data_IF_451621567602
#
_entry.id   IF_451621567602
#
_cell.length_a   1.000
_cell.length_b   1.000
_cell.length_c   1.000
_cell.angle_alpha   90.00
_cell.angle_beta   90.00
_cell.angle_gamma   90.00
#
_symmetry.space_group_name_H-M   'P 1'
#
loop_
_entity.id
_entity.type
_entity.pdbx_description
1 polymer ?
#
# COMPACT_ATOMS: atom_id res chain seq x y z
N UNK A 1 -1.68 -21.37 -11.90
CA UNK A 1 -0.81 -20.61 -12.29
C UNK A 1 0.74 -21.29 -12.19
N UNK A 2 1.31 -21.27 -10.97
CA UNK A 2 2.60 -21.64 -10.67
C UNK A 2 3.27 -22.99 -10.73
N UNK A 3 2.49 -23.90 -10.41
CA UNK A 3 2.42 -25.48 -10.64
C UNK A 3 2.45 -25.57 -12.27
N UNK A 4 1.82 -24.91 -12.91
CA UNK A 4 1.74 -25.40 -14.28
C UNK A 4 3.02 -24.70 -14.92
N UNK A 5 3.62 -23.76 -14.19
CA UNK A 5 4.75 -22.85 -14.77
C UNK A 5 6.08 -24.39 -14.31
N UNK A 6 5.69 -24.67 -13.22
CA UNK A 6 6.61 -25.68 -12.95
C UNK A 6 6.62 -27.00 -13.76
N UNK A 7 5.49 -27.77 -14.50
CA UNK A 7 5.20 -28.47 -14.65
C UNK A 7 5.81 -28.74 -16.48
N UNK A 8 5.97 -27.34 -16.85
CA UNK A 8 6.28 -26.39 -18.16
C UNK A 8 8.18 -26.31 -18.05
N UNK A 9 8.75 -26.68 -16.74
CA UNK A 9 10.20 -26.65 -16.47
C UNK A 9 10.50 -25.43 -15.95
N UNK A 10 10.09 -24.49 -15.65
CA UNK A 10 10.62 -23.17 -15.02
C UNK A 10 11.55 -22.97 -14.05
N UNK A 11 12.70 -22.76 -14.06
CA UNK A 11 13.62 -22.54 -13.52
C UNK A 11 13.88 -21.16 -12.48
N UNK A 12 13.51 -20.70 -13.16
CA UNK A 12 13.51 -19.02 -12.46
C UNK A 12 11.95 -18.21 -12.85
N UNK A 13 11.75 -17.64 -11.59
CA UNK A 13 10.43 -16.67 -11.72
C UNK A 13 10.58 -15.12 -11.29
N UNK A 14 10.14 -14.29 -11.87
CA UNK A 14 10.30 -13.42 -11.68
C UNK A 14 8.71 -12.59 -11.72
N UNK A 15 8.80 -12.48 -10.32
CA UNK A 15 7.59 -12.03 -10.00
C UNK A 15 6.92 -13.11 -9.04
N UNK A 16 5.54 -12.71 -8.51
CA UNK A 16 4.83 -12.00 -8.77
C UNK A 16 4.83 -10.33 -8.37
N UNK A 17 4.00 -9.44 -8.08
CA UNK A 17 4.41 -8.04 -8.55
C UNK A 17 3.61 -7.85 -7.02
N UNK A 18 2.63 -8.51 -6.17
CA UNK A 18 1.89 -7.75 -5.25
C UNK A 18 2.21 -9.22 -4.45
N UNK A 19 2.08 -8.55 -2.99
CA UNK A 19 2.77 -9.08 -1.73
C UNK A 19 1.72 -10.30 -1.58
N UNK A 20 0.48 -10.04 -1.29
CA UNK A 20 -0.40 -10.98 -1.26
C UNK A 20 0.10 -12.82 -2.16
N UNK A 21 -0.08 -12.08 -3.66
CA UNK A 21 0.50 -13.32 -4.38
C UNK A 21 2.09 -13.63 -4.54
N UNK A 22 3.18 -12.58 -3.84
CA UNK A 22 4.19 -13.31 -3.69
C UNK A 22 4.51 -14.23 -2.76
N UNK A 23 4.23 -13.57 -1.26
CA UNK A 23 4.12 -14.75 -0.56
C UNK A 23 3.20 -15.88 -0.41
N UNK A 24 2.15 -16.39 -1.16
CA UNK A 24 2.12 -17.31 -1.87
C UNK A 24 2.59 -18.63 -1.94
N UNK A 25 3.25 -17.99 -3.58
CA UNK A 25 4.41 -18.14 -4.20
C UNK A 25 5.26 -18.74 -3.70
N UNK A 26 5.86 -17.57 -3.01
CA UNK A 26 7.59 -18.14 -2.19
C UNK A 26 7.62 -19.00 -1.51
N UNK A 27 6.11 -19.14 -0.33
CA UNK A 27 6.09 -20.06 0.38
C UNK A 27 6.25 -22.11 -0.41
N UNK A 28 6.00 -21.55 -1.99
CA UNK A 28 5.78 -22.76 -2.46
C UNK A 28 7.74 -23.25 -3.39
N UNK A 29 8.15 -22.03 -3.79
CA UNK A 29 9.59 -21.53 -4.14
C UNK A 29 10.36 -22.65 -3.13
N UNK A 30 10.15 -22.62 -2.40
CA UNK A 30 11.37 -23.41 -1.21
C UNK A 30 11.08 -24.82 -1.01
N UNK A 31 10.02 -25.42 -2.24
CA UNK A 31 9.71 -27.24 -1.73
C UNK A 31 11.08 -27.68 -2.46
N UNK A 32 10.93 -28.98 -2.95
CA UNK A 32 11.65 -29.98 -3.92
C UNK A 32 11.08 -29.87 -5.11
N UNK A 33 11.63 -29.74 -6.09
CA UNK A 33 13.14 -28.78 -6.72
C UNK A 33 12.79 -27.36 -6.18
N UNK A 34 13.56 -26.33 -5.83
CA UNK A 34 13.91 -25.45 -5.17
C UNK A 34 13.80 -24.39 -6.74
N UNK A 35 12.62 -23.18 -6.36
CA UNK A 35 13.08 -22.77 -7.60
C UNK A 35 12.90 -21.31 -7.49
N UNK A 36 14.37 -20.76 -7.93
CA UNK A 36 14.94 -19.53 -8.15
C UNK A 36 13.44 -18.27 -8.20
N UNK A 37 13.40 -17.16 -7.01
CA UNK A 37 12.17 -16.56 -7.55
C UNK A 37 12.69 -14.92 -7.21
N UNK A 38 12.52 -13.79 -8.12
CA UNK A 38 12.73 -12.55 -7.42
C UNK A 38 11.81 -12.08 -7.72
N UNK A 39 10.72 -11.18 -7.04
CA UNK A 39 10.11 -9.88 -7.13
C UNK A 39 10.43 -8.71 -7.36
N UNK A 40 9.82 -8.30 -8.48
CA UNK A 40 10.07 -6.34 -8.30
C UNK A 40 9.42 -5.46 -7.59
N UNK A 41 8.26 -6.16 -7.30
CA UNK A 41 7.60 -4.95 -6.38
C UNK A 41 7.05 -5.42 -4.96
N UNK A 42 6.61 -6.55 -4.77
CA UNK A 42 6.25 -7.23 -3.41
C UNK A 42 7.67 -6.79 -2.18
N UNK A 43 6.65 -5.78 -1.46
CA UNK A 43 7.39 -5.27 -0.63
C UNK A 43 7.40 -5.40 0.60
N UNK A 44 6.59 -6.80 1.80
CA UNK A 44 6.37 -7.33 2.65
C UNK A 44 7.66 -8.24 2.72
N UNK A 45 8.48 -8.31 4.40
CA UNK A 45 9.58 -8.86 4.60
C UNK A 45 9.03 -10.77 5.13
N UNK A 46 7.97 -11.05 4.65
CA UNK A 46 6.88 -12.10 4.54
C UNK A 46 7.63 -13.11 3.15
N UNK A 47 7.50 -12.09 2.22
CA UNK A 47 7.85 -13.04 0.87
C UNK A 47 9.22 -13.26 0.92
N UNK A 48 10.42 -13.13 1.60
CA UNK A 48 11.93 -13.19 1.77
C UNK A 48 11.94 -14.02 2.83
N UNK A 49 11.43 -13.69 4.45
CA UNK A 49 11.91 -14.17 5.24
C UNK A 49 12.43 -15.88 5.60
N UNK A 50 13.22 -15.96 5.90
CA UNK A 50 13.37 -17.68 6.32
C UNK A 50 13.68 -18.53 4.41
N UNK A 51 13.60 -17.87 3.25
CA UNK A 51 13.57 -18.32 2.34
C UNK A 51 15.17 -17.97 1.59
N UNK A 52 15.88 -19.16 1.04
CA UNK A 52 16.98 -19.04 0.72
C UNK A 52 17.23 -18.83 -0.55
N UNK A 53 15.91 -19.04 -1.26
CA UNK A 53 16.19 -19.28 -3.16
C UNK A 53 14.84 -17.76 -3.68
N UNK A 54 14.33 -17.18 -2.37
CA UNK A 54 13.42 -16.12 -2.72
C UNK A 54 14.04 -14.56 -2.76
N UNK A 55 13.90 -13.72 -3.27
CA UNK A 55 14.82 -12.28 -3.46
C UNK A 55 13.79 -11.12 -3.77
N UNK A 56 13.58 -10.05 -3.23
CA UNK A 56 12.77 -8.54 -3.65
C UNK A 56 13.64 -7.76 -3.93
N UNK A 57 13.46 -6.93 -4.54
CA UNK A 57 13.97 -5.62 -5.47
C UNK A 57 13.75 -4.39 -4.80
N UNK A 58 12.54 -4.19 -4.26
CA UNK A 58 12.13 -2.80 -3.97
C UNK A 58 12.54 -2.77 -2.27
N UNK A 59 11.86 -1.53 -1.93
CA UNK A 59 12.39 -1.11 -0.28
C UNK A 59 11.37 -2.04 0.79
N UNK A 60 11.74 -2.60 1.47
CA UNK A 60 10.48 -2.87 2.24
C UNK A 60 8.99 -2.28 3.33
N UNK A 61 8.03 -2.69 3.41
CA UNK A 61 7.00 -1.90 3.94
C UNK A 61 7.15 -1.54 5.39
N UNK A 62 7.82 -1.92 5.99
CA UNK A 62 8.25 -0.91 7.44
C UNK A 62 9.07 0.37 7.01
N UNK A 63 10.37 0.10 5.57
CA UNK A 63 10.65 1.51 5.10
C UNK A 63 10.01 2.45 4.92
N UNK A 64 8.63 1.93 3.90
CA UNK A 64 7.78 2.60 3.46
C UNK A 64 6.98 3.59 4.69
N UNK A 65 6.74 2.93 5.75
CA UNK A 65 5.59 3.34 6.90
C UNK A 65 6.20 4.46 7.36
N UNK A 66 7.77 3.62 8.21
CA UNK A 66 8.61 4.91 9.24
C UNK A 66 9.22 6.21 8.06
N UNK A 67 9.47 5.97 6.63
CA UNK A 67 9.84 7.08 6.33
C UNK A 67 8.20 8.44 5.82
N UNK A 68 7.23 7.43 5.72
CA UNK A 68 6.20 8.19 5.71
C UNK A 68 5.54 9.12 6.82
N UNK A 69 5.60 8.32 7.86
CA UNK A 69 5.89 9.28 9.15
C UNK A 69 6.53 10.42 9.33
N UNK A 70 8.04 9.88 8.94
CA UNK A 70 8.85 11.01 9.10
C UNK A 70 9.07 12.54 8.03
N UNK A 71 8.54 11.87 7.36
CA UNK A 71 7.91 12.77 5.93
C UNK A 71 6.91 14.05 6.72
N UNK A 72 5.66 13.40 6.56
CA UNK A 72 4.90 13.94 7.48
C UNK A 72 5.17 15.08 9.10
N UNK A 73 6.03 14.46 9.58
CA UNK A 73 6.07 15.04 10.51
C UNK A 73 6.71 16.21 10.59
N UNK A 74 7.77 16.18 9.46
CA UNK A 74 8.78 17.24 8.55
C UNK A 74 7.65 18.17 7.93
N UNK A 75 7.03 17.68 7.24
CA UNK A 75 6.49 18.63 6.06
C UNK A 75 4.66 19.15 6.48
N UNK A 76 3.95 18.34 7.54
CA UNK A 76 2.72 18.23 7.56
C UNK A 76 2.29 18.55 9.08
N UNK A 77 3.14 18.75 10.03
CA UNK A 77 3.30 18.92 11.59
C UNK A 77 1.85 19.29 12.26
N UNK A 78 1.34 20.10 11.42
CA UNK A 78 -0.21 20.86 12.12
C UNK A 78 -1.33 20.10 11.79
N UNK A 79 -1.29 19.36 10.84
CA UNK A 79 -2.05 18.40 10.09
C UNK A 79 -2.62 17.63 11.41
N UNK A 80 -3.71 17.04 11.21
CA UNK A 80 -4.65 16.15 11.44
C UNK A 80 -4.62 14.78 10.54
N UNK A 81 -4.09 13.52 11.37
CA UNK A 81 -3.70 12.78 10.31
C UNK A 81 -5.18 11.19 10.59
N UNK A 82 -5.68 10.43 9.37
CA UNK A 82 -6.66 9.34 9.31
C UNK A 82 -5.60 8.69 8.50
N UNK A 83 -5.18 7.19 9.85
CA UNK A 83 -4.60 5.87 8.76
C UNK A 83 -5.44 5.32 7.97
N UNK A 84 -5.88 4.76 6.91
CA UNK A 84 -6.35 4.08 6.19
C UNK A 84 -6.20 2.67 5.08
N UNK A 85 -6.31 1.91 5.69
CA UNK A 85 -5.76 0.79 5.12
C UNK A 85 -6.73 -0.67 5.09
N UNK A 86 -6.05 -1.69 4.08
CA UNK A 86 -6.75 -2.79 3.82
C UNK A 86 -6.26 -3.73 5.53
N UNK A 87 -6.61 -4.17 6.21
CA UNK A 87 -6.72 -4.65 6.91
C UNK A 87 -6.16 -6.57 7.20
N UNK A 88 -6.99 -6.65 5.73
CA UNK A 88 -7.00 -7.96 5.35
C UNK A 88 -6.03 -8.30 4.20
N UNK A 89 -4.82 -7.26 3.86
CA UNK A 89 -3.36 -7.86 3.17
C UNK A 89 -2.71 -7.38 3.51
N UNK A 90 -1.42 -8.26 3.64
CA UNK A 90 -0.47 -7.95 4.03
C UNK A 90 0.46 -6.91 4.16
N UNK A 91 0.72 -6.23 2.68
CA UNK A 91 1.51 -5.24 1.98
C UNK A 91 1.07 -4.22 3.07
N UNK A 92 -0.56 -3.53 3.08
CA UNK A 92 -1.29 -2.40 3.48
C UNK A 92 -1.38 -2.27 4.97
N UNK A 93 -1.25 -3.25 5.34
CA UNK A 93 -1.40 -4.18 7.51
C UNK A 93 0.41 -3.51 7.46
N UNK A 94 1.22 -4.05 6.97
CA UNK A 94 2.80 -3.77 7.14
C UNK A 94 3.16 -2.47 7.55
N UNK A 95 2.62 -1.79 6.21
CA UNK A 95 3.24 -0.27 5.98
C UNK A 95 2.37 0.38 7.17
N UNK A 96 1.02 0.07 7.42
CA UNK A 96 0.19 0.68 8.32
C UNK A 96 0.90 0.64 9.73
N UNK A 97 1.02 -0.54 10.00
CA UNK A 97 1.78 -1.25 11.83
C UNK A 97 3.20 -0.16 11.64
N UNK A 98 4.19 0.14 10.91
CA UNK A 98 5.28 0.89 10.77
C UNK A 98 5.05 2.17 10.79
N UNK A 99 4.18 2.70 10.06
CA UNK A 99 3.55 4.25 10.35
C UNK A 99 3.08 4.19 11.49
N UNK A 100 2.17 3.43 12.64
CA UNK A 100 1.84 3.46 13.59
C UNK A 100 3.07 3.74 14.66
N UNK A 101 3.85 2.69 14.57
CA UNK A 101 5.36 2.88 15.46
C UNK A 101 5.75 4.33 15.59
N UNK A 102 5.89 4.68 14.28
CA UNK A 102 6.90 5.84 13.90
C UNK A 102 6.03 6.94 13.94
N UNK A 103 4.96 7.14 13.74
CA UNK A 103 3.85 8.07 14.22
C UNK A 103 4.22 8.44 15.40
N UNK A 104 4.08 7.48 16.55
CA UNK A 104 3.75 7.98 17.81
C UNK A 104 5.32 8.51 17.96
N UNK A 105 6.19 8.03 17.61
CA UNK A 105 7.83 8.71 18.32
C UNK A 105 8.11 9.97 17.65
N UNK A 106 7.23 9.92 16.26
CA UNK A 106 7.00 11.50 16.14
C UNK A 106 5.59 12.39 15.96
N UNK A 107 5.03 11.71 17.44
CA UNK A 107 4.42 12.85 17.60
C UNK A 107 3.20 13.68 16.34
N UNK A 108 2.90 12.61 15.82
CA UNK A 108 2.00 12.95 14.73
C UNK A 108 0.63 12.77 15.34
N UNK A 109 -0.23 14.28 14.97
CA UNK A 109 -1.71 13.45 15.29
C UNK A 109 -2.62 12.57 14.60
N UNK A 110 -2.48 11.49 14.86
CA UNK A 110 -3.31 10.25 14.13
C UNK A 110 -4.33 10.34 14.93
N UNK A 111 -5.67 10.99 14.44
CA UNK A 111 -7.00 10.99 15.04
C UNK A 111 -8.01 10.06 14.82
N UNK A 112 -7.74 8.82 13.51
CA UNK A 112 -8.52 8.13 13.28
C UNK A 112 -8.12 6.77 12.68
N UNK A 113 -8.57 5.84 12.94
CA UNK A 113 -7.69 4.51 12.11
C UNK A 113 -8.90 3.99 11.61
N UNK A 114 -9.19 3.87 9.88
CA UNK A 114 -10.21 3.39 9.29
C UNK A 114 -9.87 2.14 8.67
N UNK A 115 -10.46 1.31 8.35
CA UNK A 115 -10.15 -0.02 7.94
C UNK A 115 -11.14 -0.76 6.54
N UNK A 116 -10.41 -1.61 5.79
CA UNK A 116 -11.39 -2.39 4.91
C UNK A 116 -10.65 -3.53 5.10
N UNK A 117 -11.61 -4.63 4.14
CA UNK A 117 -10.75 -6.03 4.12
C UNK A 117 -11.05 -6.59 2.44
N UNK A 118 -11.33 -5.84 1.53
CA UNK A 118 -11.80 -5.95 0.53
C UNK A 118 -11.33 -5.18 -0.89
N UNK A 119 -10.22 -5.13 -1.79
CA UNK A 119 -9.79 -4.21 -2.54
C UNK A 119 -10.76 -3.96 -3.79
N UNK A 120 -11.95 -4.74 -4.05
CA UNK A 120 -13.39 -4.92 -4.81
C UNK A 120 -14.31 -3.81 -4.12
N UNK A 121 -13.85 -3.07 -2.77
CA UNK A 121 -15.48 -2.40 -1.88
C UNK A 121 -15.19 -1.07 -3.00
N UNK A 122 -16.63 -1.16 -3.34
CA UNK A 122 -17.17 0.11 -4.00
C UNK A 122 -17.67 1.49 -3.10
N UNK A 123 -17.52 1.38 -1.92
CA UNK A 123 -17.82 2.83 -1.45
C UNK A 123 -16.68 2.76 0.19
N UNK A 124 -16.38 3.80 0.17
CA UNK A 124 -15.84 4.31 1.97
C UNK A 124 -16.28 5.19 2.02
N UNK A 125 -17.09 5.41 2.07
CA UNK A 125 -18.20 7.02 2.39
C UNK A 125 -18.22 6.60 4.32
N UNK A 126 -18.76 5.72 4.75
CA UNK A 126 -19.04 5.73 6.03
C UNK A 126 -17.31 5.97 6.98
N UNK A 127 -16.32 5.42 6.58
CA UNK A 127 -15.64 5.48 6.89
C UNK A 127 -14.96 7.33 6.86
N UNK A 128 -14.96 8.04 5.42
CA UNK A 128 -14.84 9.01 5.49
C UNK A 128 -15.34 10.39 6.07
N UNK A 129 -16.66 9.40 6.70
CA UNK A 129 -17.82 10.78 7.38
C UNK A 129 -16.90 10.57 8.73
N UNK A 130 -16.02 9.72 9.25
CA UNK A 130 -15.66 9.48 10.46
C UNK A 130 -14.41 10.11 10.71
N UNK A 131 -13.43 10.19 9.21
CA UNK A 131 -12.36 11.18 8.93
C UNK A 131 -12.86 12.21 8.85
N UNK A 132 -13.69 12.54 8.97
CA UNK A 132 -14.51 14.38 8.57
C UNK A 132 -14.50 14.86 9.81
N UNK A 133 -15.48 13.74 10.55
CA UNK A 133 -16.14 14.38 11.67
C UNK A 133 -14.80 14.68 12.93
N UNK A 134 -13.75 13.57 12.55
CA UNK A 134 -12.17 13.60 13.26
C UNK A 134 -11.42 14.85 13.14
N UNK A 135 -12.23 15.31 11.95
CA UNK A 135 -11.67 17.25 12.21
C UNK A 135 -9.98 16.51 11.14
N UNK A 136 -9.83 15.47 10.34
CA UNK A 136 -8.69 15.14 9.61
C UNK A 136 -8.30 15.51 8.25
N UNK A 137 -7.64 16.46 8.07
CA UNK A 137 -7.07 17.13 6.83
C UNK A 137 -5.83 16.57 6.06
N UNK A 138 -5.52 15.35 6.37
CA UNK A 138 -4.69 14.25 5.55
C UNK A 138 -4.80 13.07 5.62
N UNK A 139 -5.35 12.50 4.85
CA UNK A 139 -5.27 10.84 4.82
C UNK A 139 -4.13 9.97 4.37
N UNK A 140 -3.59 9.12 5.42
CA UNK A 140 -2.41 8.42 4.96
C UNK A 140 -2.88 7.46 4.37
N UNK A 141 -2.81 6.98 3.30
CA UNK A 141 -3.51 5.40 2.64
C UNK A 141 -1.93 4.77 2.10
N UNK A 142 -1.86 3.20 2.83
CA UNK A 142 -0.90 2.35 2.26
C UNK A 142 -1.71 1.63 1.60
N UNK A 143 -2.52 2.13 0.40
CA UNK A 143 -3.17 1.02 -0.37
C UNK A 143 -3.19 0.71 -2.13
N UNK A 144 -3.72 0.08 -2.83
CA UNK A 144 -3.84 -0.19 -4.12
C UNK A 144 -4.46 1.05 -4.57
N UNK A 145 -4.43 1.30 -5.84
CA UNK A 145 -4.95 2.31 -7.19
C UNK A 145 -5.98 1.99 -7.43
N UNK A 146 -6.92 0.95 -7.20
CA UNK A 146 -8.07 0.92 -7.32
C UNK A 146 -9.12 0.98 -6.31
N UNK A 147 -8.78 0.37 -4.78
CA UNK A 147 -9.45 1.58 -3.70
C UNK A 147 -9.35 2.60 -3.43
N UNK A 148 -7.93 3.07 -3.95
CA UNK A 148 -7.79 4.65 -4.32
C UNK A 148 -8.55 5.67 -4.86
N UNK A 149 -8.55 5.53 -6.11
CA UNK A 149 -9.76 5.63 -6.79
C UNK A 149 -11.21 5.93 -6.81
N UNK A 150 -11.55 4.81 -5.65
CA UNK A 150 -12.85 4.72 -5.24
C UNK A 150 -12.88 5.87 -3.57
N UNK A 151 -12.07 5.87 -3.14
CA UNK A 151 -11.82 6.43 -2.02
C UNK A 151 -11.95 8.15 -2.36
N UNK A 152 -10.52 8.27 -3.33
CA UNK A 152 -11.19 9.82 -3.84
C UNK A 152 -12.14 10.72 -4.64
N UNK A 153 -12.74 9.13 -5.36
CA UNK A 153 -14.39 10.03 -5.42
C UNK A 153 -15.44 10.02 -4.67
N UNK A 154 -15.34 9.25 -3.64
CA UNK A 154 -16.16 9.63 -2.54
C UNK A 154 -16.01 10.53 -1.77
N UNK A 155 -14.46 10.83 -1.61
CA UNK A 155 -13.95 12.45 -0.81
C UNK A 155 -14.71 13.54 -1.94
N UNK A 156 -14.85 13.34 -2.73
CA UNK A 156 -15.36 14.76 -4.16
C UNK A 156 -16.82 14.58 -3.43
N UNK A 157 -17.52 13.53 -3.72
CA UNK A 157 -19.34 13.07 -3.86
C UNK A 157 -19.37 13.83 -2.72
N UNK A 158 -18.61 14.16 -1.47
CA UNK A 158 -18.67 14.61 0.04
C UNK A 158 -18.36 15.64 0.22
N UNK A 159 -17.89 16.18 -0.41
CA UNK A 159 -16.99 17.58 -0.37
C UNK A 159 -16.51 17.40 0.82
N UNK A 160 -15.49 16.71 0.86
CA UNK A 160 -14.45 16.47 1.84
C UNK A 160 -13.28 16.93 1.07
N UNK A 161 -12.64 17.75 1.41
CA UNK A 161 -11.14 18.53 1.00
C UNK A 161 -10.32 17.87 1.90
N UNK A 162 -9.35 17.21 1.19
CA UNK A 162 -8.52 16.51 2.00
C UNK A 162 -6.93 16.29 1.25
N UNK A 163 -6.12 16.30 1.81
CA UNK A 163 -4.69 15.77 1.14
C UNK A 163 -4.90 14.27 1.25
N UNK A 164 -4.63 13.73 0.00
CA UNK A 164 -4.44 11.90 -0.06
C UNK A 164 -2.77 11.72 -0.29
N UNK A 165 -1.89 10.98 0.72
CA UNK A 165 -1.06 10.28 0.79
C UNK A 165 -0.69 8.83 0.53
N UNK A 166 -0.20 8.46 -0.38
CA UNK A 166 -0.52 6.68 -0.72
C UNK A 166 1.34 6.99 -0.69
N UNK A 167 1.54 5.25 -1.47
CA UNK A 167 2.66 4.46 -1.26
C UNK A 167 2.30 4.40 -2.87
N UNK A 168 3.26 3.06 -2.99
CA UNK A 168 3.72 2.52 -4.55
C UNK A 168 2.75 1.92 -5.11
N UNK A 169 2.25 1.27 -4.43
CA UNK A 169 0.60 0.62 -4.73
C UNK A 169 -0.17 0.99 -5.54
N UNK A 170 -0.56 2.47 -4.95
CA UNK A 170 -0.97 3.37 -5.37
C UNK A 170 -0.19 4.02 -6.80
N UNK A 171 0.59 3.82 -7.46
CA UNK A 171 1.27 3.84 -8.76
C UNK A 171 0.16 2.97 -9.76
N UNK A 172 -0.33 4.44 -11.04
CA UNK A 172 -1.14 3.29 -11.82
C UNK A 172 -2.58 3.91 -11.11
N UNK A 173 -2.56 4.93 -10.86
CA UNK A 173 -3.72 5.00 -10.18
C UNK A 173 -4.77 6.35 -11.54
N UNK A 174 -3.61 7.27 -11.62
CA UNK A 174 -4.31 7.57 -13.57
C UNK A 174 -4.65 6.73 -14.83
N UNK A 175 -4.27 5.47 -14.61
CA UNK A 175 -4.55 4.55 -15.49
C UNK A 175 -5.83 4.11 -15.23
N UNK A 176 -6.54 3.95 -14.10
CA UNK A 176 -7.56 3.15 -13.72
C UNK A 176 -8.97 3.35 -14.69
N UNK A 177 -9.72 2.70 -15.37
CA UNK A 177 -10.57 3.33 -16.41
C UNK A 177 -11.90 3.85 -15.44
N UNK A 178 -12.06 4.79 -16.16
CA UNK A 178 -13.43 5.34 -16.13
C UNK A 178 -12.85 6.73 -14.83
N UNK A 179 -11.76 6.71 -14.22
CA UNK A 179 -11.34 7.55 -13.54
C UNK A 179 -10.89 9.07 -13.86
N UNK A 180 -11.53 9.85 -12.94
CA UNK A 180 -11.36 11.26 -13.39
C UNK A 180 -10.36 11.87 -13.14
N UNK A 181 -8.99 11.84 -13.83
CA UNK A 181 -7.70 12.11 -12.98
C UNK A 181 -7.36 13.51 -12.77
N UNK A 182 -8.51 14.20 -13.00
CA UNK A 182 -8.68 15.86 -12.20
C UNK A 182 -8.30 15.35 -10.22
N UNK A 183 -9.45 14.58 -9.91
CA UNK A 183 -8.82 14.05 -8.52
C UNK A 183 -7.73 13.65 -7.68
N UNK A 184 -6.96 13.64 -8.63
CA UNK A 184 -5.74 12.97 -8.39
C UNK A 184 -4.92 14.54 -8.15
N UNK A 185 -5.47 15.34 -8.38
CA UNK A 185 -4.48 16.91 -8.34
C UNK A 185 -4.28 16.76 -6.85
N UNK A 186 -2.90 16.83 -6.44
CA UNK A 186 -2.43 17.55 -5.40
C UNK A 186 -2.10 16.14 -4.27
N UNK A 187 -2.39 14.78 -4.65
CA UNK A 187 -2.63 13.35 -4.23
C UNK A 187 -0.74 13.34 -4.36
N UNK A 188 -0.17 13.16 -2.92
CA UNK A 188 1.45 12.67 -2.57
C UNK A 188 1.42 11.13 -3.17
N UNK A 189 2.36 10.78 -3.87
CA UNK A 189 2.78 9.52 -3.92
C UNK A 189 4.10 9.30 -3.53
N UNK A 190 4.30 8.17 -2.61
CA UNK A 190 5.80 7.48 -1.93
C UNK A 190 5.72 6.45 -3.21
N UNK A 191 6.91 6.21 -4.10
CA UNK A 191 7.52 5.89 -5.06
C UNK A 191 9.13 5.46 -5.12
N UNK A 192 9.45 4.28 -5.10
CA UNK A 192 10.59 3.95 -5.15
C UNK A 192 11.86 4.46 -6.62
N UNK A 193 10.65 4.50 -7.08
CA UNK A 193 11.34 5.26 -8.79
C UNK A 193 10.93 6.41 -9.04
N UNK A 194 11.65 7.47 -9.94
CA UNK A 194 11.03 8.50 -10.51
C UNK A 194 11.45 8.18 -11.75
N UNK A 195 10.64 8.33 -12.83
CA UNK A 195 10.83 9.03 -14.34
C UNK A 195 11.51 10.10 -14.64
N UNK A 196 12.17 10.98 -13.67
CA UNK A 196 12.70 12.57 -13.83
C UNK A 196 13.91 12.41 -14.23
#
# INVERSE_FOLDING_TARGET
AFNTLLDWGMQALVGPTTTGASVAVAAECGNDPKTFMITPSASSEDVTDGKDCVFQVCFTDPNQGVNAAKFLAQKYADEKFVLFYNSGDAYSSGIADSFKAQAAESKLEVVDEETFKDDSATSFTNQLTKAKEAGATLIFAPIYYTPASVLLKNAKDMGYDMTLMGTDGMDGLLSVEGFDTSLAEGVLLMTPFSAD
#
